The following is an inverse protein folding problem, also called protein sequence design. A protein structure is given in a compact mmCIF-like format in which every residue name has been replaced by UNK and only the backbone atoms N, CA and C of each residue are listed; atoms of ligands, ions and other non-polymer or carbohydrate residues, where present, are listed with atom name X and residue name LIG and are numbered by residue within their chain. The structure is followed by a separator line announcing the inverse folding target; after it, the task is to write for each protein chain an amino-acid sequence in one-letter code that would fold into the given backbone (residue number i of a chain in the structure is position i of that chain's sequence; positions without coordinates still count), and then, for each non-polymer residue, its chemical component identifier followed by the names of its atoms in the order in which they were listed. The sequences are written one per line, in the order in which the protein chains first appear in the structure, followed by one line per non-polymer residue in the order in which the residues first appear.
data_IF_768850590305
#
_entry.id   IF_768850590305
#
_cell.length_a   1.000
_cell.length_b   1.000
_cell.length_c   1.000
_cell.angle_alpha   90.00
_cell.angle_beta   90.00
_cell.angle_gamma   90.00
#
_symmetry.space_group_name_H-M   'P 1'
#
loop_
_entity.id
_entity.type
_entity.pdbx_description
1 polymer ?
#
# COMPACT_ATOMS: atom_id res chain seq x y z
N UNK A 1 -62.58 -40.34 18.55
CA UNK A 1 -62.34 -38.76 19.44
C UNK A 1 -61.00 -38.94 19.35
N UNK A 2 -61.24 -37.13 19.08
CA UNK A 2 -60.14 -36.10 19.05
C UNK A 2 -59.31 -36.01 19.68
N UNK A 3 -58.22 -35.37 20.06
CA UNK A 3 -57.51 -34.71 20.39
C UNK A 3 -56.43 -34.71 20.18
N UNK A 4 -56.08 -33.47 19.56
CA UNK A 4 -54.80 -32.75 19.19
C UNK A 4 -53.36 -32.57 20.24
N UNK A 5 -52.25 -32.37 20.07
CA UNK A 5 -51.05 -31.61 19.96
C UNK A 5 -49.73 -32.22 19.11
N UNK A 6 -49.22 -31.09 18.68
CA UNK A 6 -49.23 -30.20 18.48
C UNK A 6 -48.04 -29.85 19.31
N UNK A 7 -46.44 -29.48 19.19
CA UNK A 7 -45.13 -28.95 19.48
C UNK A 7 -44.17 -30.11 19.42
N UNK A 8 -43.09 -30.07 18.81
CA UNK A 8 -42.49 -28.98 18.35
C UNK A 8 -41.33 -29.70 17.17
N UNK A 9 -41.18 -28.52 16.05
CA UNK A 9 -40.21 -28.95 15.15
C UNK A 9 -39.00 -28.48 15.62
N UNK A 10 -37.73 -28.82 16.13
CA UNK A 10 -36.57 -28.19 16.27
C UNK A 10 -35.96 -28.98 15.23
N UNK A 11 -35.46 -28.05 14.01
CA UNK A 11 -34.96 -28.16 12.86
C UNK A 11 -33.40 -27.85 13.55
N UNK A 12 -33.07 -29.16 13.16
CA UNK A 12 -31.42 -29.14 12.90
C UNK A 12 -30.97 -28.13 11.90
N UNK A 13 -31.27 -26.97 11.57
CA UNK A 13 -30.22 -26.43 10.81
C UNK A 13 -29.01 -26.51 11.59
N UNK A 14 -27.98 -26.98 10.82
CA UNK A 14 -26.50 -27.14 10.63
C UNK A 14 -26.70 -25.80 9.90
N UNK A 15 -26.20 -24.57 10.79
CA UNK A 15 -24.81 -24.02 9.76
C UNK A 15 -24.12 -24.40 8.73
N UNK A 16 -24.50 -24.71 7.79
CA UNK A 16 -23.40 -24.72 6.36
C UNK A 16 -22.94 -23.42 6.74
N UNK A 17 -21.18 -23.25 7.97
CA UNK A 17 -20.51 -21.97 7.56
C UNK A 17 -20.38 -22.00 6.17
N UNK A 18 -21.04 -20.97 5.82
CA UNK A 18 -21.09 -20.31 4.48
C UNK A 18 -19.36 -20.55 4.10
N UNK A 19 -18.78 -21.36 2.94
CA UNK A 19 -17.74 -21.03 2.73
C UNK A 19 -17.25 -19.69 1.70
N UNK A 20 -17.19 -18.57 2.33
CA UNK A 20 -17.15 -17.19 2.37
C UNK A 20 -15.54 -16.90 2.93
N UNK A 21 -14.39 -17.37 2.25
CA UNK A 21 -13.39 -17.11 2.63
C UNK A 21 -13.17 -15.80 2.32
N UNK A 22 -12.22 -15.22 3.82
CA UNK A 22 -12.00 -13.71 3.74
C UNK A 22 -11.48 -13.31 2.86
N UNK A 23 -11.77 -12.12 1.92
CA UNK A 23 -11.67 -11.46 0.73
C UNK A 23 -9.89 -10.96 0.52
N UNK A 24 -9.20 -11.08 0.02
CA UNK A 24 -7.73 -10.47 -0.02
C UNK A 24 -8.33 -9.33 -1.10
N UNK A 25 -7.69 -8.40 -0.71
CA UNK A 25 -7.87 -7.04 -1.00
C UNK A 25 -6.37 -6.45 -1.88
N UNK A 26 -6.08 -6.38 -3.01
CA UNK A 26 -4.60 -5.89 -3.27
C UNK A 26 -4.41 -5.16 -4.36
N UNK A 27 -3.69 -3.98 -3.83
CA UNK A 27 -3.34 -3.01 -4.99
C UNK A 27 -1.80 -2.85 -5.31
N UNK A 28 -2.27 -3.39 -6.43
CA UNK A 28 -1.05 -3.84 -7.35
C UNK A 28 -0.38 -2.55 -7.99
N UNK A 29 0.99 -2.03 -7.64
CA UNK A 29 1.34 -1.67 -8.40
C UNK A 29 2.52 -1.96 -9.61
N UNK A 30 2.17 -1.34 -11.21
CA UNK A 30 2.96 -1.66 -12.08
C UNK A 30 3.97 -0.54 -13.01
N UNK A 31 4.68 -0.66 -13.71
CA UNK A 31 5.10 0.11 -14.88
C UNK A 31 3.75 0.21 -16.22
N UNK A 32 4.23 1.10 -16.73
CA UNK A 32 3.69 1.23 -18.19
C UNK A 32 3.29 0.46 -19.11
N UNK A 33 2.06 0.40 -19.78
CA UNK A 33 1.82 -0.81 -20.49
C UNK A 33 1.69 -2.39 -19.68
N UNK A 34 1.71 -2.64 -18.68
CA UNK A 34 1.89 -3.93 -18.31
C UNK A 34 0.14 -4.57 -18.19
N UNK A 35 0.25 -5.73 -18.40
CA UNK A 35 -1.67 -6.44 -18.36
C UNK A 35 -1.39 -7.08 -17.05
N UNK A 36 -2.75 -6.87 -16.74
CA UNK A 36 -3.36 -7.78 -15.39
C UNK A 36 -4.36 -8.81 -15.90
N UNK A 37 -3.99 -9.99 -15.82
CA UNK A 37 -5.36 -11.04 -15.97
C UNK A 37 -5.66 -11.51 -14.45
N UNK A 38 -6.25 -11.11 -14.10
CA UNK A 38 -7.01 -11.39 -12.73
C UNK A 38 -7.88 -12.57 -12.13
N UNK A 39 -8.57 -13.77 -13.35
CA UNK A 39 -8.57 -14.97 -13.45
C UNK A 39 -7.05 -16.17 -13.26
N UNK A 40 -6.47 -15.48 -14.77
CA UNK A 40 -4.90 -16.57 -14.31
C UNK A 40 -3.96 -15.72 -13.03
N UNK A 41 -4.21 -15.00 -11.81
CA UNK A 41 -3.38 -14.45 -11.21
C UNK A 41 -2.21 -14.15 -11.40
N UNK A 42 -1.98 -13.64 -13.08
CA UNK A 42 -1.21 -12.90 -14.03
C UNK A 42 -0.94 -11.58 -14.24
N UNK A 43 0.63 -11.12 -13.96
CA UNK A 43 0.80 -10.08 -14.22
C UNK A 43 1.97 -9.69 -15.55
N UNK A 44 1.68 -9.17 -16.50
CA UNK A 44 2.62 -9.30 -17.53
C UNK A 44 2.88 -7.66 -17.74
N UNK A 45 4.45 -7.71 -17.31
CA UNK A 45 5.24 -6.09 -17.03
C UNK A 45 5.65 -6.34 -18.36
N UNK A 46 6.01 -5.26 -18.72
CA UNK A 46 7.46 -4.36 -19.95
C UNK A 46 8.42 -3.73 -19.02
N UNK A 47 9.54 -3.62 -19.33
CA UNK A 47 10.23 -2.55 -19.18
C UNK A 47 10.13 -1.26 -19.22
N UNK A 48 9.16 -0.43 -19.14
CA UNK A 48 9.04 0.73 -18.91
C UNK A 48 9.01 1.92 -18.23
N UNK A 49 9.12 3.13 -18.21
CA UNK A 49 9.04 3.71 -16.95
C UNK A 49 7.87 3.84 -16.73
N UNK A 50 7.24 4.41 -15.58
CA UNK A 50 5.68 5.10 -15.02
C UNK A 50 5.20 4.31 -13.82
N UNK A 51 4.03 4.94 -13.82
CA UNK A 51 3.62 4.34 -12.69
C UNK A 51 1.70 3.70 -12.87
N UNK A 52 1.58 2.69 -12.42
CA UNK A 52 0.01 2.40 -12.64
C UNK A 52 -0.54 1.61 -11.39
N UNK A 53 -1.66 2.25 -10.76
CA UNK A 53 -2.09 0.71 -10.18
C UNK A 53 -3.72 0.48 -10.39
N UNK A 54 -3.61 -0.37 -9.71
CA UNK A 54 -4.92 -1.23 -9.93
C UNK A 54 -5.40 -2.13 -8.88
N UNK A 55 -6.45 -1.65 -8.34
CA UNK A 55 -7.28 -2.49 -6.95
C UNK A 55 -7.97 -3.49 -7.47
N UNK A 56 -7.63 -5.08 -7.02
CA UNK A 56 -8.20 -6.60 -7.22
C UNK A 56 -9.18 -6.66 -5.88
N UNK A 57 -9.43 -7.51 -6.43
CA UNK A 57 -10.30 -8.60 -5.12
C UNK A 57 -10.20 -9.77 -5.20
N UNK A 58 -9.01 -10.54 -4.82
CA UNK A 58 -9.45 -11.88 -4.81
C UNK A 58 -10.16 -12.55 -3.90
N UNK A 59 -10.72 -13.57 -3.95
CA UNK A 59 -11.94 -14.53 -3.39
C UNK A 59 -10.71 -15.49 -3.13
N UNK A 60 -9.61 -15.89 -2.23
CA UNK A 60 -9.11 -17.04 -1.68
C UNK A 60 -9.07 -16.87 0.01
N UNK A 61 -9.64 -18.28 0.52
CA UNK A 61 -9.21 -18.20 1.76
C UNK A 61 -7.83 -18.81 2.65
N UNK A 62 -7.23 -19.33 1.35
CA UNK A 62 -5.97 -20.19 1.76
C UNK A 62 -4.62 -19.19 0.93
N UNK A 63 -3.55 -19.16 1.06
CA UNK A 63 -2.44 -18.65 0.77
C UNK A 63 -2.45 -18.51 -1.07
N UNK A 64 -2.44 -17.72 -1.71
CA UNK A 64 -1.92 -17.49 -2.87
C UNK A 64 -1.40 -16.75 -3.42
N UNK A 65 -0.65 -16.74 -4.99
CA UNK A 65 0.58 -16.61 -5.38
C UNK A 65 0.28 -15.76 -6.61
N UNK A 66 0.70 -14.78 -7.05
CA UNK A 66 0.51 -13.73 -8.07
C UNK A 66 1.58 -14.36 -9.22
N UNK A 67 1.53 -14.56 -10.48
CA UNK A 67 2.85 -14.79 -11.31
C UNK A 67 3.04 -13.18 -11.97
N UNK A 68 4.03 -13.27 -11.75
CA UNK A 68 4.66 -11.78 -12.85
C UNK A 68 5.33 -12.56 -13.78
N UNK A 69 5.05 -12.31 -15.25
CA UNK A 69 6.18 -12.49 -16.72
C UNK A 69 6.83 -10.96 -16.69
N UNK A 70 8.02 -11.23 -16.71
CA UNK A 70 8.71 -10.05 -16.87
C UNK A 70 10.06 -10.36 -17.95
N UNK A 71 10.84 -9.64 -18.63
CA UNK A 71 11.48 -9.76 -19.33
C UNK A 71 12.97 -10.80 -19.07
N UNK A 72 13.19 -10.59 -17.65
CA UNK A 72 14.23 -11.15 -17.04
C UNK A 72 13.94 -12.03 -16.37
N UNK A 73 12.15 -13.11 -16.80
CA UNK A 73 11.83 -14.12 -16.39
C UNK A 73 11.03 -14.42 -15.26
N UNK A 74 10.11 -15.14 -15.26
CA UNK A 74 8.73 -15.23 -14.45
C UNK A 74 9.16 -15.19 -12.69
N UNK A 75 8.63 -14.05 -12.33
CA UNK A 75 8.64 -13.92 -10.66
C UNK A 75 7.12 -14.82 -9.95
N UNK A 76 7.47 -14.91 -8.73
CA UNK A 76 5.84 -15.09 -7.75
C UNK A 76 6.08 -14.55 -6.90
N UNK A 77 4.63 -13.96 -6.61
CA UNK A 77 4.91 -12.80 -5.34
C UNK A 77 3.63 -13.58 -4.65
N UNK A 78 4.15 -14.22 -3.70
CA UNK A 78 3.36 -14.91 -2.54
C UNK A 78 2.53 -13.98 -1.97
N UNK A 79 1.14 -14.69 -1.62
CA UNK A 79 -0.13 -13.37 -0.70
C UNK A 79 -0.49 -14.72 0.22
N UNK A 80 0.06 -14.32 1.74
CA UNK A 80 0.04 -15.35 2.94
C UNK A 80 -1.45 -15.58 3.46
N UNK A 81 -2.40 -14.96 3.13
CA UNK A 81 -3.78 -14.99 3.40
C UNK A 81 -4.39 -13.33 3.34
N UNK A 82 -5.56 -13.68 3.84
CA UNK A 82 -6.48 -12.77 3.65
C UNK A 82 -6.09 -11.22 4.68
N UNK A 83 -6.64 -10.34 4.21
CA UNK A 83 -6.04 -8.89 4.24
C UNK A 83 -6.01 -8.09 3.06
N UNK A 84 -5.79 -6.34 3.63
CA UNK A 84 -5.34 -5.60 2.68
C UNK A 84 -3.80 -5.19 2.07
N UNK A 85 -3.66 -5.73 0.68
CA UNK A 85 -1.85 -5.79 0.45
C UNK A 85 -1.48 -4.45 -0.02
N UNK A 86 -0.79 -4.33 -0.52
CA UNK A 86 0.49 -3.59 -1.64
C UNK A 86 1.22 -4.90 -2.33
N UNK A 87 1.05 -4.44 -3.21
CA UNK A 87 1.84 -5.36 -4.44
C UNK A 87 2.50 -5.37 -5.53
N UNK A 88 3.74 -4.84 -5.06
CA UNK A 88 5.16 -4.14 -6.35
C UNK A 88 5.70 -5.06 -7.37
N UNK A 89 4.68 -4.83 -8.09
CA UNK A 89 5.18 -6.24 -9.69
C UNK A 89 6.07 -5.22 -10.22
N UNK A 90 6.63 -3.71 -10.02
CA UNK A 90 7.70 -3.19 -11.09
C UNK A 90 8.69 -4.10 -10.86
N UNK A 91 10.01 -3.71 -11.40
CA UNK A 91 11.20 -4.65 -11.76
C UNK A 91 12.27 -3.83 -10.90
N UNK A 92 12.58 -2.62 -10.91
CA UNK A 92 13.24 -1.58 -10.70
C UNK A 92 13.42 -0.68 -9.80
N UNK A 93 11.79 -0.23 -9.10
CA UNK A 93 11.30 1.10 -7.99
C UNK A 93 10.89 -0.06 -6.93
N UNK A 94 11.29 0.53 -6.01
CA UNK A 94 10.85 0.16 -4.31
C UNK A 94 9.76 0.67 -4.05
N UNK A 95 8.83 0.49 -3.13
CA UNK A 95 7.52 1.26 -3.12
C UNK A 95 7.75 1.37 -1.21
N UNK A 96 7.82 2.82 -0.60
CA UNK A 96 7.96 3.07 0.58
C UNK A 96 6.83 4.18 1.64
N UNK A 97 6.07 3.29 1.97
CA UNK A 97 4.91 4.00 2.86
C UNK A 97 5.06 4.11 4.32
N UNK A 98 3.71 4.13 4.35
CA UNK A 98 3.11 3.78 6.09
C UNK A 98 2.34 4.72 6.59
N UNK A 99 1.50 4.20 7.74
CA UNK A 99 0.50 5.07 7.95
C UNK A 99 0.42 6.69 8.60
N UNK A 100 -1.20 7.25 8.07
CA UNK A 100 -0.79 8.42 7.85
C UNK A 100 -1.95 8.59 8.99
N UNK A 101 -1.49 9.15 10.09
CA UNK A 101 -2.30 9.87 11.02
C UNK A 101 -3.31 10.85 10.64
N UNK A 102 -4.57 10.87 10.06
CA UNK A 102 -5.33 11.80 9.82
C UNK A 102 -6.00 12.53 11.06
N UNK A 103 -4.99 13.74 11.61
CA UNK A 103 -5.53 14.93 12.20
C UNK A 103 -6.36 16.09 11.46
N UNK A 104 -6.91 16.84 12.88
CA UNK A 104 -7.93 17.84 11.99
C UNK A 104 -7.04 18.84 11.45
N UNK A 105 -7.80 19.77 10.80
CA UNK A 105 -7.35 20.66 9.43
C UNK A 105 -6.18 21.42 10.21
N UNK A 106 -6.07 22.09 11.28
CA UNK A 106 -5.63 22.73 12.62
C UNK A 106 -3.96 22.71 12.42
N UNK A 107 -3.49 21.32 11.58
CA UNK A 107 -2.04 20.77 11.51
C UNK A 107 -1.43 21.21 10.53
N UNK A 108 -2.50 21.50 9.47
CA UNK A 108 -2.08 21.39 7.90
C UNK A 108 -1.44 22.96 7.50
N UNK A 109 -1.75 24.34 8.47
CA UNK A 109 -0.73 25.31 8.23
C UNK A 109 0.15 25.83 8.96
N UNK A 110 0.72 24.85 9.28
CA UNK A 110 2.13 25.24 10.67
C UNK A 110 3.37 25.76 9.44
N UNK A 111 3.36 26.50 9.80
CA UNK A 111 4.85 27.20 8.87
C UNK A 111 5.90 26.14 9.54
N UNK A 112 6.73 25.29 8.87
CA UNK A 112 7.66 24.84 9.17
C UNK A 112 9.64 25.51 9.64
N UNK A 113 10.19 25.26 10.65
CA UNK A 113 11.16 25.72 11.26
C UNK A 113 12.19 24.94 10.38
N UNK A 114 13.17 25.28 10.26
CA UNK A 114 14.68 25.17 9.42
C UNK A 114 14.89 23.67 10.19
N UNK A 115 14.90 23.08 11.37
CA UNK A 115 15.22 22.14 12.04
C UNK A 115 14.17 21.45 11.69
N UNK A 116 12.53 21.37 11.73
CA UNK A 116 11.45 20.34 11.41
C UNK A 116 11.99 20.14 9.90
N UNK A 117 12.30 21.19 9.00
CA UNK A 117 12.65 20.44 7.53
C UNK A 117 14.39 20.03 7.55
N UNK A 118 14.92 20.01 8.61
CA UNK A 118 16.24 19.01 8.21
C UNK A 118 15.49 17.80 9.06
N UNK A 119 14.73 17.71 10.38
CA UNK A 119 14.49 16.58 10.42
C UNK A 119 13.43 15.77 9.82
N UNK A 120 12.83 16.54 8.66
CA UNK A 120 11.64 15.91 7.47
C UNK A 120 12.74 14.93 6.80
N UNK A 121 13.35 15.72 5.95
CA UNK A 121 14.94 15.46 5.26
C UNK A 121 15.13 14.37 5.80
N UNK A 122 15.95 14.00 7.04
CA UNK A 122 16.74 12.99 7.72
C UNK A 122 15.40 11.81 7.27
N UNK A 123 14.42 11.79 8.18
CA UNK A 123 13.53 10.95 8.22
C UNK A 123 13.11 10.69 6.72
N UNK A 124 13.34 11.16 5.83
CA UNK A 124 13.07 10.56 4.04
C UNK A 124 14.51 10.01 4.01
N UNK A 125 15.19 10.29 4.45
CA UNK A 125 16.71 9.13 4.34
C UNK A 125 16.38 8.40 4.49
N UNK A 126 15.76 8.01 6.09
CA UNK A 126 15.86 6.71 6.91
C UNK A 126 15.22 6.28 6.19
N UNK A 127 13.97 6.44 5.18
CA UNK A 127 12.94 5.22 4.44
C UNK A 127 13.70 5.03 3.15
N UNK A 128 14.74 5.71 2.56
CA UNK A 128 15.23 4.85 1.66
C UNK A 128 16.18 4.18 1.96
N UNK A 129 16.36 3.57 3.07
CA UNK A 129 17.27 3.16 3.62
C UNK A 129 16.56 1.65 4.33
N UNK A 130 15.16 1.79 4.51
CA UNK A 130 14.34 0.84 5.35
C UNK A 130 15.06 0.77 6.88
N UNK A 131 15.52 1.87 7.38
CA UNK A 131 16.03 1.44 8.91
C UNK A 131 14.89 2.15 9.88
N UNK A 132 13.77 2.30 9.18
CA UNK A 132 12.38 2.64 10.25
C UNK A 132 11.25 1.75 10.07
N UNK A 133 11.41 0.32 9.13
CA UNK A 133 10.55 -0.10 8.96
C UNK A 133 10.23 -1.32 10.37
N UNK A 134 8.89 -1.40 10.70
CA UNK A 134 8.12 -1.95 11.64
C UNK A 134 6.80 -1.91 11.52
N UNK A 135 6.18 -3.44 11.85
CA UNK A 135 4.90 -3.53 12.38
C UNK A 135 4.28 -3.00 13.17
N UNK A 136 4.69 -2.59 14.37
CA UNK A 136 4.25 -1.75 15.12
C UNK A 136 4.14 -0.17 14.70
N UNK A 137 4.94 0.09 14.04
CA UNK A 137 5.20 1.83 13.43
C UNK A 137 4.34 1.60 12.24
N UNK A 138 3.94 0.87 11.97
CA UNK A 138 3.07 0.33 10.46
C UNK A 138 3.56 1.66 9.20
N UNK A 139 4.96 1.11 9.32
CA UNK A 139 5.74 1.76 8.34
C UNK A 139 6.13 0.23 7.16
N UNK A 140 6.51 0.61 5.99
CA UNK A 140 6.58 -0.35 4.77
C UNK A 140 7.71 -0.44 3.96
N UNK A 141 8.52 -1.13 3.12
CA UNK A 141 9.49 -1.12 2.27
C UNK A 141 9.25 -2.40 1.51
N UNK A 142 8.59 -2.17 0.52
CA UNK A 142 8.21 -3.44 -0.09
C UNK A 142 8.82 -2.95 -1.73
N UNK A 143 9.87 -4.05 -1.76
CA UNK A 143 10.54 -4.49 -2.94
C UNK A 143 9.97 -4.14 -4.37
N UNK A 144 11.10 -4.58 -5.07
CA UNK A 144 10.61 -5.12 -6.74
C UNK A 144 9.89 -6.16 -6.56
N UNK A 145 8.94 -6.99 -6.81
CA UNK A 145 8.77 -8.05 -6.85
C UNK A 145 8.39 -8.57 -5.64
N UNK A 146 7.35 -7.87 -4.71
CA UNK A 146 7.11 -8.06 -3.81
C UNK A 146 5.85 -7.29 -3.35
N UNK A 147 5.41 -8.27 -1.80
CA UNK A 147 3.95 -7.74 -1.30
C UNK A 147 4.53 -7.41 -0.07
N UNK A 148 3.39 -6.34 0.40
CA UNK A 148 3.63 -6.07 1.97
C UNK A 148 1.72 -6.30 2.15
N UNK A 149 1.68 -7.06 3.60
CA UNK A 149 0.20 -7.18 3.89
C UNK A 149 -0.14 -5.46 4.63
N UNK A 150 -0.83 -4.88 4.44
CA UNK A 150 -0.77 -3.59 5.34
C UNK A 150 -2.24 -3.54 6.26
N UNK A 151 -2.67 -4.04 6.28
CA UNK A 151 -4.20 -3.77 7.30
C UNK A 151 -5.03 -5.06 7.41
N UNK A 152 -5.46 -5.54 8.13
CA UNK A 152 -6.97 -6.74 8.35
C UNK A 152 -8.19 -5.58 7.36
N UNK A 153 -7.93 -4.30 7.70
CA UNK A 153 -9.03 -3.42 7.23
C UNK A 153 -9.39 -3.27 5.47
N UNK A 154 -10.16 -4.00 4.80
CA UNK A 154 -10.66 -3.97 3.61
C UNK A 154 -10.89 -2.42 2.99
N UNK A 155 -11.23 -1.92 4.14
CA UNK A 155 -11.82 0.05 3.53
C UNK A 155 -10.88 0.59 4.26
N UNK A 156 -9.64 0.69 4.52
CA UNK A 156 -8.32 1.56 4.93
C UNK A 156 -8.22 2.36 3.23
N UNK A 157 -8.07 3.67 3.10
CA UNK A 157 -7.47 4.39 2.29
C UNK A 157 -5.67 4.66 1.75
N UNK A 158 -5.49 3.61 1.02
CA UNK A 158 -4.56 3.53 0.49
C UNK A 158 -4.18 4.04 -0.68
N UNK A 159 -3.16 5.66 -0.34
CA UNK A 159 -2.80 6.51 -1.36
C UNK A 159 -1.93 6.23 -2.15
N UNK A 160 -1.42 5.79 -3.75
CA UNK A 160 -0.47 5.31 -4.15
C UNK A 160 0.41 6.89 -4.67
N UNK A 161 1.58 6.09 -5.16
CA UNK A 161 2.53 7.11 -5.56
C UNK A 161 2.51 7.82 -6.30
N UNK A 162 2.70 9.72 -6.58
CA UNK A 162 2.49 10.43 -7.31
C UNK A 162 0.90 10.91 -6.97
N UNK A 163 0.06 10.27 -6.60
CA UNK A 163 -1.49 10.70 -6.38
C UNK A 163 -1.35 12.43 -4.84
N UNK A 164 -2.12 12.61 -4.81
CA UNK A 164 -2.15 13.74 -3.77
C UNK A 164 -3.12 13.07 -2.93
N UNK A 165 -3.05 13.51 -1.38
CA UNK A 165 -4.00 12.85 -0.51
C UNK A 165 -4.98 13.89 -0.77
N UNK A 166 -6.29 13.83 -0.60
CA UNK A 166 -7.70 14.58 -1.16
C UNK A 166 -8.00 14.54 0.65
N UNK A 167 -9.54 15.51 0.72
CA UNK A 167 -10.15 15.23 1.97
C UNK A 167 -11.31 13.68 2.21
N UNK A 168 -11.00 12.97 2.97
CA UNK A 168 -11.57 11.48 3.57
C UNK A 168 -12.46 11.86 4.41
N UNK A 169 -13.79 11.62 3.91
CA UNK A 169 -14.44 11.94 5.14
C UNK A 169 -15.03 10.55 6.11
N UNK A 170 -15.38 10.98 7.09
CA UNK A 170 -14.95 9.96 8.52
C UNK A 170 -16.79 9.25 8.41
N UNK A 171 -16.38 7.97 8.18
CA UNK A 171 -17.70 7.34 8.73
C UNK A 171 -18.00 7.10 9.74
N UNK A 172 -19.07 8.27 10.69
CA UNK A 172 -19.55 8.11 11.80
C UNK A 172 -18.46 8.95 12.67
N UNK A 173 -18.24 8.32 13.78
CA UNK A 173 -17.19 8.86 14.95
C UNK A 173 -15.41 8.07 14.50
N UNK A 174 -15.62 7.55 13.48
CA UNK A 174 -14.24 6.66 13.24
C UNK A 174 -13.11 7.47 12.79
N UNK A 175 -12.18 7.82 13.15
CA UNK A 175 -11.35 8.41 12.34
C UNK A 175 -11.02 7.22 11.31
N UNK A 176 -10.67 7.71 9.63
CA UNK A 176 -10.56 6.94 8.70
C UNK A 176 -8.82 6.11 9.02
N UNK A 177 -8.95 4.86 8.27
CA UNK A 177 -7.22 4.17 8.34
C UNK A 177 -6.59 4.77 7.20
N UNK A 178 -5.03 5.35 6.91
CA UNK A 178 -5.09 5.97 5.53
C UNK A 178 -3.78 5.63 5.96
N UNK A 179 -2.96 4.77 4.69
CA UNK A 179 -1.89 4.68 4.08
C UNK A 179 -1.34 5.28 3.17
N UNK A 180 0.18 6.05 3.02
CA UNK A 180 0.45 6.48 2.19
C UNK A 180 1.98 6.05 1.51
N UNK A 181 2.01 6.14 0.52
CA UNK A 181 3.11 5.32 0.07
C UNK A 181 3.37 6.39 -1.39
N UNK A 182 5.46 5.72 -1.30
CA UNK A 182 5.69 6.73 -2.59
C UNK A 182 6.56 6.06 -3.30
N UNK A 183 6.91 6.05 -4.33
CA UNK A 183 8.10 5.61 -5.02
C UNK A 183 9.81 6.50 -4.52
N UNK A 184 10.72 5.22 -4.23
CA UNK A 184 12.24 5.96 -4.13
C UNK A 184 12.15 6.54 -4.93
N UNK A 185 11.81 6.78 -6.32
CA UNK A 185 11.98 8.14 -7.28
C UNK A 185 11.47 9.49 -6.50
N UNK A 186 9.94 9.48 -6.21
CA UNK A 186 9.68 10.41 -5.82
C UNK A 186 9.92 11.29 -4.26
N UNK A 187 10.19 10.00 -3.28
CA UNK A 187 11.28 10.87 -2.39
C UNK A 187 12.34 11.16 -2.56
N UNK A 188 13.27 10.88 -3.41
CA UNK A 188 14.59 11.72 -3.68
C UNK A 188 14.45 13.01 -4.69
N UNK A 189 13.35 12.86 -5.48
CA UNK A 189 13.01 14.39 -5.84
C UNK A 189 12.18 15.36 -4.84
N UNK A 190 11.77 14.44 -3.94
CA UNK A 190 10.94 15.33 -2.65
C UNK A 190 12.34 16.23 -1.93
N UNK A 191 13.54 15.03 -1.49
CA UNK A 191 14.59 15.70 -0.52
C UNK A 191 15.43 16.54 -1.42
N UNK A 192 15.72 16.11 -2.79
CA UNK A 192 16.05 17.69 -3.56
C UNK A 192 15.31 18.91 -3.85
N UNK A 193 13.62 18.90 -3.70
CA UNK A 193 13.19 19.89 -3.51
C UNK A 193 13.25 20.52 -2.15
N UNK A 194 13.29 19.76 -1.01
CA UNK A 194 13.64 20.13 0.12
C UNK A 194 14.90 20.82 1.03
N UNK A 195 15.56 20.39 0.30
CA UNK A 195 17.46 20.67 0.79
C UNK A 195 17.84 22.40 -0.05
N UNK A 196 16.89 22.17 -1.22
CA UNK A 196 17.19 23.73 -1.79
C UNK A 196 16.18 24.97 -1.04
N UNK A 197 15.50 24.33 -0.34
CA UNK A 197 14.52 25.03 0.54
C UNK A 197 15.52 25.62 2.17
N UNK A 198 16.75 24.59 2.04
CA UNK A 198 17.50 24.57 3.25
C UNK A 198 18.47 25.66 3.28
N UNK A 199 18.19 26.48 2.09
CA UNK A 199 19.84 27.27 1.87
C UNK A 199 21.03 26.83 1.28
N UNK A 200 21.41 25.40 1.63
CA UNK A 200 22.38 24.99 0.91
C UNK A 200 22.41 25.06 -0.45
N UNK A 201 22.70 25.93 -0.96
CA UNK A 201 23.62 26.11 -2.16
C UNK A 201 23.76 24.94 -3.29
N UNK A 202 23.90 24.44 -4.05
CA UNK A 202 24.41 23.10 -5.25
C UNK A 202 26.06 23.80 -4.42
N UNK A 203 26.59 22.40 -4.25
CA UNK A 203 27.73 22.48 -3.94
C UNK A 203 28.53 22.62 -5.11
N UNK A 204 29.92 23.71 -5.05
CA UNK A 204 30.43 24.86 -6.02
C UNK A 204 30.97 23.46 -6.43
N UNK A 205 30.68 23.49 -7.94
CA UNK A 205 31.58 22.49 -8.83
C UNK A 205 33.47 23.02 -8.63
N UNK A 206 34.18 22.45 -8.47
CA UNK A 206 35.71 22.29 -7.68
C UNK A 206 35.85 22.16 -9.32
N UNK A 207 35.80 23.09 -10.08
CA UNK A 207 36.83 23.40 -11.10
C UNK A 207 37.70 24.39 -10.65
N UNK A 208 38.77 23.81 -9.93
CA UNK A 208 40.29 24.12 -9.53
C UNK A 208 40.66 24.50 -11.17
N UNK A 209 41.34 25.91 -11.32
CA UNK A 209 41.98 26.16 -12.21
C UNK A 209 42.51 25.78 -13.45
#
# INVERSE_FOLDING_TARGET
MRITLLLAAAGAAFFASCGGGAAEKLLVYTNNGASINEAAKEITIKDTFGHNEKEIVFKSGDKAAINVKAADGNKSIEIPGAGYYVVNAKARDTIIGGFQKYSAPDQANRVMTQEQLARNIDSLKQMLTGSNISEAKKTFFIPPYSAAKITDNADAFIVGPYHRMTSIEKVGDKDPEVYRFYSVREIRETIGKLEKLTGAGPAADSTGK
#
